data_IF_221174619376
#
_entry.id   IF_221174619376
#
_cell.length_a   1.000
_cell.length_b   1.000
_cell.length_c   1.000
_cell.angle_alpha   90.00
_cell.angle_beta   90.00
_cell.angle_gamma   90.00
#
_symmetry.space_group_name_H-M   'P 1'
#
loop_
_entity.id
_entity.type
_entity.pdbx_description
1 polymer ?
#
# COMPACT_ATOMS: atom_id res chain seq x y z
N UNK A 1 -76.16 29.90 49.44
CA UNK A 1 -77.19 30.27 48.26
C UNK A 1 -76.18 31.25 47.12
N UNK A 2 -75.86 30.87 46.35
CA UNK A 2 -74.99 31.68 44.75
C UNK A 2 -73.62 30.99 45.09
N UNK A 3 -72.97 30.32 44.09
CA UNK A 3 -72.39 30.31 42.81
C UNK A 3 -71.46 31.71 42.78
N UNK A 4 -70.04 30.95 42.18
CA UNK A 4 -69.65 30.36 41.17
C UNK A 4 -68.25 29.90 41.38
N UNK A 5 -68.15 28.38 40.97
CA UNK A 5 -67.69 28.20 39.29
C UNK A 5 -66.64 29.27 39.12
N UNK A 6 -65.43 29.13 39.00
CA UNK A 6 -64.48 29.48 38.18
C UNK A 6 -62.92 28.31 38.42
N UNK A 7 -62.75 27.01 38.47
CA UNK A 7 -61.47 26.37 37.97
C UNK A 7 -61.42 26.43 36.24
N UNK A 8 -60.07 26.08 35.70
CA UNK A 8 -59.04 26.04 35.84
C UNK A 8 -57.91 27.08 34.97
N UNK A 9 -57.54 28.06 35.63
CA UNK A 9 -55.93 28.89 34.57
C UNK A 9 -54.86 28.17 35.56
N UNK A 10 -54.62 28.06 36.77
CA UNK A 10 -53.53 27.55 37.34
C UNK A 10 -53.12 26.53 37.53
N UNK A 11 -53.34 25.86 36.72
CA UNK A 11 -52.90 24.14 37.02
C UNK A 11 -52.44 23.60 35.64
N UNK A 12 -52.72 24.54 34.47
CA UNK A 12 -52.06 24.38 33.41
C UNK A 12 -50.27 24.89 32.97
N UNK A 13 -50.39 26.33 33.45
CA UNK A 13 -49.06 27.29 33.83
C UNK A 13 -48.20 26.57 34.45
N UNK A 14 -48.73 25.81 35.74
CA UNK A 14 -47.62 25.30 36.53
C UNK A 14 -46.85 23.84 35.86
N UNK A 15 -48.06 23.34 35.49
CA UNK A 15 -47.25 21.64 34.74
C UNK A 15 -46.42 22.23 33.24
N UNK A 16 -46.87 23.10 32.71
CA UNK A 16 -46.25 23.67 31.46
C UNK A 16 -44.61 24.37 31.97
N UNK A 17 -44.54 25.05 32.98
CA UNK A 17 -43.21 25.39 34.03
C UNK A 17 -42.39 24.56 34.36
N UNK A 18 -43.11 22.94 34.85
CA UNK A 18 -42.60 22.56 35.48
C UNK A 18 -41.65 21.54 34.10
N UNK A 19 -42.90 21.22 33.18
CA UNK A 19 -41.96 20.78 31.88
C UNK A 19 -40.91 21.26 31.70
N UNK A 20 -41.09 22.83 31.48
CA UNK A 20 -40.34 23.81 30.60
C UNK A 20 -38.60 23.38 31.78
N UNK A 21 -39.06 23.87 33.29
CA UNK A 21 -37.34 23.85 33.95
C UNK A 21 -37.60 22.46 33.73
N UNK A 22 -38.16 21.62 33.72
CA UNK A 22 -37.27 20.11 33.64
C UNK A 22 -36.29 19.73 32.78
N UNK A 23 -36.73 19.98 31.56
CA UNK A 23 -36.02 20.32 30.17
C UNK A 23 -35.39 21.23 29.74
N UNK A 24 -34.98 22.53 30.81
CA UNK A 24 -34.45 23.37 30.93
C UNK A 24 -32.89 23.00 31.60
N UNK A 25 -33.40 21.64 32.91
CA UNK A 25 -32.49 21.46 33.71
C UNK A 25 -31.52 19.90 33.05
N UNK A 26 -32.72 19.37 32.31
CA UNK A 26 -31.86 18.46 31.66
C UNK A 26 -31.17 18.74 30.18
N UNK A 27 -31.86 20.04 29.51
CA UNK A 27 -30.57 20.99 28.70
C UNK A 27 -29.32 21.35 29.20
N UNK A 28 -29.25 21.27 30.74
CA UNK A 28 -28.05 22.48 31.33
C UNK A 28 -27.43 20.78 32.00
N UNK A 29 -27.80 19.90 32.45
CA UNK A 29 -27.32 18.62 33.17
C UNK A 29 -25.97 17.47 31.73
N UNK A 30 -26.42 17.91 31.14
CA UNK A 30 -25.61 16.98 29.96
C UNK A 30 -24.65 17.59 30.10
N UNK A 31 -23.43 16.80 30.52
CA UNK A 31 -22.03 16.38 31.01
C UNK A 31 -21.38 17.37 28.81
N UNK A 32 -20.69 18.34 29.57
CA UNK A 32 -19.95 18.74 28.38
C UNK A 32 -19.22 17.67 27.83
N UNK A 33 -19.31 16.48 26.50
CA UNK A 33 -18.63 15.92 25.88
C UNK A 33 -17.06 16.16 26.72
N UNK A 34 -16.31 15.53 27.71
CA UNK A 34 -15.33 15.22 27.75
C UNK A 34 -14.60 15.07 26.64
N UNK A 35 -13.73 15.89 25.31
CA UNK A 35 -12.96 15.58 24.46
C UNK A 35 -12.00 14.40 24.81
N UNK A 36 -12.62 12.80 25.20
CA UNK A 36 -11.64 11.96 25.00
C UNK A 36 -10.53 12.46 24.82
N UNK A 37 -9.04 12.48 24.94
CA UNK A 37 -8.19 12.96 23.85
C UNK A 37 -7.76 11.70 22.69
N UNK A 38 -8.43 12.63 21.69
CA UNK A 38 -8.83 12.02 20.00
C UNK A 38 -6.59 11.57 19.91
N UNK A 39 -6.07 10.54 20.97
CA UNK A 39 -4.39 10.83 20.69
C UNK A 39 -4.44 9.24 20.89
N UNK A 40 -5.33 8.70 21.40
CA UNK A 40 -5.10 7.00 21.68
C UNK A 40 -6.05 6.32 20.91
N UNK A 41 -6.34 6.85 19.72
CA UNK A 41 -7.18 5.46 18.84
C UNK A 41 -6.28 5.69 16.91
N UNK A 42 -5.10 6.45 16.75
CA UNK A 42 -4.67 6.06 15.80
C UNK A 42 -3.09 5.41 15.59
N UNK A 43 -3.02 4.68 16.41
CA UNK A 43 -2.40 3.63 15.97
C UNK A 43 -2.81 2.29 15.20
N UNK A 44 -3.24 2.60 14.24
CA UNK A 44 -4.19 2.01 13.23
C UNK A 44 -2.80 0.75 12.98
N UNK A 45 -2.51 -0.65 12.18
CA UNK A 45 -1.95 -1.12 12.13
C UNK A 45 -1.21 -0.29 11.18
N UNK A 46 0.06 0.39 10.82
CA UNK A 46 0.55 0.99 9.64
C UNK A 46 1.58 -0.05 9.46
N UNK A 47 1.37 -0.99 8.28
CA UNK A 47 2.17 -1.59 7.48
C UNK A 47 3.04 -1.21 7.12
N UNK A 48 4.29 -1.58 7.30
CA UNK A 48 5.52 -1.40 6.83
C UNK A 48 5.44 -0.88 5.47
N UNK A 49 6.40 0.62 4.96
CA UNK A 49 6.62 1.10 3.62
C UNK A 49 6.97 -0.16 2.89
N UNK A 50 6.21 -0.52 1.69
CA UNK A 50 6.73 -1.70 0.54
C UNK A 50 6.79 -0.76 -0.76
N UNK A 51 7.70 -1.33 -1.63
CA UNK A 51 7.53 -1.30 -2.95
C UNK A 51 6.46 -1.82 -3.65
N UNK A 52 5.71 -1.17 -4.53
CA UNK A 52 4.80 -1.72 -5.62
C UNK A 52 5.36 -1.74 -6.76
N UNK A 53 4.77 -2.44 -7.62
CA UNK A 53 4.76 -2.11 -9.42
C UNK A 53 3.12 -1.81 -9.77
N UNK A 54 2.95 -1.27 -10.52
CA UNK A 54 1.62 -0.34 -11.03
C UNK A 54 0.50 -1.64 -10.93
N UNK A 55 1.01 -2.73 -11.79
CA UNK A 55 -0.07 -3.71 -11.19
C UNK A 55 -0.53 -4.38 -10.11
N UNK A 56 0.79 -4.01 -9.14
CA UNK A 56 0.34 -4.52 -7.83
C UNK A 56 -0.29 -3.64 -6.84
N UNK A 57 0.14 -2.43 -7.29
CA UNK A 57 -0.85 -1.46 -6.64
C UNK A 57 -2.57 -1.18 -7.17
N UNK A 58 -2.93 -1.52 -8.48
CA UNK A 58 -4.15 -2.07 -8.84
C UNK A 58 -4.55 -3.06 -7.95
N UNK A 59 -4.18 -3.99 -7.25
CA UNK A 59 -5.09 -4.65 -7.03
C UNK A 59 -5.98 -3.99 -4.83
N UNK A 60 -5.21 -2.67 -4.62
CA UNK A 60 -5.59 -1.59 -3.74
C UNK A 60 -6.99 -0.77 -4.15
N UNK A 61 -8.12 -1.50 -4.86
CA UNK A 61 -9.01 -0.51 -5.66
C UNK A 61 -10.13 -0.08 -4.60
N UNK A 62 -10.20 -1.02 -3.58
CA UNK A 62 -11.76 -0.99 -2.46
C UNK A 62 -12.39 -2.25 -3.03
N UNK A 63 -12.16 -2.53 -3.86
CA UNK A 63 -12.99 -3.72 -4.67
C UNK A 63 -12.63 -5.29 -4.53
N UNK A 64 -11.26 -5.11 -4.92
CA UNK A 64 -10.24 -6.59 -5.00
C UNK A 64 -9.33 -6.83 -3.93
N UNK A 65 -9.36 -5.39 -2.82
CA UNK A 65 -9.08 -5.15 -1.62
C UNK A 65 -10.11 -4.47 -0.96
N UNK A 66 -10.15 -4.69 0.32
CA UNK A 66 -10.45 -3.77 1.53
C UNK A 66 -10.11 -2.49 1.14
N UNK A 67 -8.52 -2.32 1.31
CA UNK A 67 -7.87 -0.87 0.89
C UNK A 67 -7.94 -0.21 0.15
N UNK A 68 -7.55 0.94 0.07
CA UNK A 68 -7.90 1.63 -1.41
C UNK A 68 -6.33 2.77 -1.38
N UNK A 69 -5.71 2.24 -2.14
CA UNK A 69 -4.23 2.85 -1.83
C UNK A 69 -4.46 3.65 -3.16
N UNK A 70 -3.77 4.95 -3.35
CA UNK A 70 -3.57 6.19 -4.67
C UNK A 70 -2.04 6.76 -4.60
N UNK A 71 -1.28 6.30 -5.75
CA UNK A 71 0.44 6.80 -6.25
C UNK A 71 -0.26 7.83 -6.56
N UNK A 72 0.95 9.10 -5.45
CA UNK A 72 1.02 10.50 -5.96
C UNK A 72 2.10 10.94 -5.92
N UNK A 73 3.37 11.49 -6.83
CA UNK A 73 4.41 11.51 -7.10
C UNK A 73 5.25 10.47 -6.61
N UNK A 74 4.69 9.42 -7.20
CA UNK A 74 5.53 8.27 -6.81
C UNK A 74 5.64 7.66 -5.41
N UNK A 75 4.99 8.38 -4.23
CA UNK A 75 4.68 8.05 -3.25
C UNK A 75 3.21 6.66 -3.27
N UNK A 76 3.22 6.25 -2.26
CA UNK A 76 1.64 5.20 -2.19
C UNK A 76 0.82 5.38 -0.85
N UNK A 77 -0.37 6.14 -1.08
CA UNK A 77 -1.08 6.71 0.28
C UNK A 77 -1.96 5.71 0.59
N UNK A 78 -2.47 5.24 1.45
CA UNK A 78 -3.96 4.73 2.07
C UNK A 78 -4.87 5.94 2.44
N UNK A 79 -5.79 5.73 1.28
CA UNK A 79 -6.96 6.71 1.36
C UNK A 79 -7.98 5.99 1.71
N UNK A 80 -7.74 4.40 2.46
CA UNK A 80 -9.11 4.10 2.59
C UNK A 80 -9.97 4.41 3.30
N UNK A 81 -9.60 5.78 4.68
CA UNK A 81 -10.27 7.02 5.47
C UNK A 81 -11.10 7.47 4.47
N UNK A 82 -10.66 7.73 3.25
CA UNK A 82 -11.32 8.89 1.99
C UNK A 82 -12.53 8.08 1.32
N UNK A 83 -13.14 6.47 1.50
CA UNK A 83 -13.88 5.81 0.71
C UNK A 83 -14.72 6.33 0.16
N UNK A 84 -15.74 7.77 0.73
CA UNK A 84 -16.64 8.00 0.13
C UNK A 84 -16.34 9.35 -1.07
N UNK A 85 -14.53 9.23 -1.85
CA UNK A 85 -14.59 9.88 -2.44
C UNK A 85 -13.40 9.34 -3.54
N UNK A 86 -12.61 7.94 -2.60
CA UNK A 86 -11.93 7.10 -3.84
C UNK A 86 -12.49 5.72 -3.78
N UNK A 87 -13.52 5.09 -3.31
CA UNK A 87 -14.20 4.15 -3.02
C UNK A 87 -15.02 3.76 -4.48
N UNK A 88 -15.62 2.73 -4.63
CA UNK A 88 -16.12 2.46 -5.88
C UNK A 88 -17.10 3.09 -6.53
N UNK A 89 -17.97 4.00 -5.60
CA UNK A 89 -19.25 4.84 -5.86
C UNK A 89 -18.60 6.23 -5.73
N UNK A 90 -17.40 6.56 -5.19
CA UNK A 90 -17.22 7.77 -5.20
C UNK A 90 -16.46 8.77 -6.40
N UNK A 91 -16.64 9.92 -6.32
CA UNK A 91 -16.40 10.95 -7.72
C UNK A 91 -14.60 10.59 -8.25
N UNK A 92 -14.10 10.16 -7.44
CA UNK A 92 -12.61 9.96 -7.54
C UNK A 92 -12.05 8.09 -7.91
N UNK A 93 -13.12 7.57 -8.12
CA UNK A 93 -12.91 5.80 -7.62
C UNK A 93 -12.00 5.78 -8.69
N UNK A 94 -11.71 6.17 -9.89
CA UNK A 94 -10.82 5.92 -10.87
C UNK A 94 -9.21 6.34 -10.47
N UNK A 95 -9.07 6.71 -9.63
CA UNK A 95 -7.66 6.91 -8.88
C UNK A 95 -7.63 5.54 -7.89
N UNK A 96 -8.05 4.56 -7.55
CA UNK A 96 -8.25 3.80 -6.45
C UNK A 96 -7.30 2.60 -7.61
N UNK A 97 -6.14 2.29 -6.46
CA UNK A 97 -5.26 1.58 -7.10
C UNK A 97 -4.58 2.10 -8.03
N UNK A 98 -4.02 3.38 -8.41
CA UNK A 98 -3.39 3.84 -9.18
C UNK A 98 -2.63 4.68 -9.16
N UNK A 99 -1.45 5.18 -10.34
CA UNK A 99 -1.00 6.37 -9.57
C UNK A 99 -1.76 7.66 -10.61
N UNK A 100 -1.69 8.29 -9.86
CA UNK A 100 -2.75 9.58 -10.22
C UNK A 100 -2.11 11.14 -10.44
N UNK A 101 -0.70 11.23 -10.81
CA UNK A 101 0.49 12.65 -10.18
C UNK A 101 -0.14 13.22 -11.81
N UNK A 102 -0.27 12.85 -12.43
CA UNK A 102 -0.57 12.95 -14.00
C UNK A 102 -2.26 14.24 -13.93
N UNK A 103 -3.28 12.51 -13.69
CA UNK A 103 -4.40 13.24 -13.27
C UNK A 103 -5.18 14.47 -12.50
N UNK A 104 -4.23 14.55 -11.67
CA UNK A 104 -4.17 15.56 -10.40
C UNK A 104 -3.58 16.73 -10.74
N UNK A 105 -2.51 16.84 -11.37
CA UNK A 105 -2.17 17.54 -12.27
C UNK A 105 -2.63 18.38 -13.13
N UNK A 106 -3.39 17.86 -13.90
CA UNK A 106 -3.89 18.38 -15.16
C UNK A 106 -5.89 18.08 -15.17
N UNK A 107 -6.12 18.31 -14.22
CA UNK A 107 -7.49 18.08 -13.41
C UNK A 107 -8.19 16.99 -14.27
N UNK A 108 -7.72 15.72 -14.83
CA UNK A 108 -8.12 14.56 -15.55
C UNK A 108 -8.74 13.63 -15.03
N UNK A 109 -10.25 13.15 -15.42
CA UNK A 109 -10.36 11.72 -15.11
C UNK A 109 -10.22 10.55 -16.29
N UNK A 110 -9.25 10.65 -17.11
CA UNK A 110 -9.05 10.49 -18.25
C UNK A 110 -8.09 9.12 -18.21
N UNK A 111 -8.80 7.78 -18.63
CA UNK A 111 -7.98 6.86 -18.25
C UNK A 111 -6.65 6.90 -18.75
N UNK A 112 -6.49 7.82 -20.38
CA UNK A 112 -4.91 8.02 -20.27
C UNK A 112 -4.16 8.83 -19.81
N UNK A 113 -4.27 9.48 -18.73
CA UNK A 113 -3.68 9.83 -18.01
C UNK A 113 -3.23 9.45 -16.29
N UNK A 114 -3.96 7.84 -16.33
CA UNK A 114 -3.60 7.22 -15.45
C UNK A 114 -2.04 6.67 -15.52
N UNK A 115 -1.55 6.10 -14.20
CA UNK A 115 -0.18 5.57 -13.85
C UNK A 115 0.80 6.05 -14.74
N UNK A 116 1.00 7.25 -15.05
CA UNK A 116 2.18 7.95 -15.21
C UNK A 116 3.09 8.66 -14.36
N UNK A 117 4.02 7.78 -14.08
CA UNK A 117 4.90 7.52 -12.90
C UNK A 117 6.10 8.93 -12.81
N UNK A 118 6.28 9.64 -14.36
CA UNK A 118 6.82 10.64 -14.63
C UNK A 118 6.60 11.59 -15.64
N UNK A 119 5.44 11.95 -15.53
CA UNK A 119 4.52 13.03 -16.65
C UNK A 119 5.48 14.02 -16.88
N UNK A 120 5.07 14.79 -18.13
CA UNK A 120 6.05 16.54 -18.16
C UNK A 120 5.03 16.98 -18.07
N UNK A 121 4.88 17.98 -17.16
CA UNK A 121 4.34 18.75 -16.60
C UNK A 121 4.90 20.18 -17.10
N UNK A 122 3.85 21.08 -16.98
CA UNK A 122 4.13 22.29 -17.55
C UNK A 122 4.05 23.42 -15.75
N UNK A 123 4.61 24.50 -15.66
CA UNK A 123 4.70 24.96 -14.19
C UNK A 123 3.78 25.26 -13.69
N UNK A 124 2.54 25.34 -14.40
CA UNK A 124 1.11 25.28 -13.40
C UNK A 124 0.56 24.24 -13.02
N UNK A 125 0.72 23.39 -13.85
CA UNK A 125 0.39 21.67 -13.68
C UNK A 125 1.13 20.85 -12.55
N UNK A 126 2.36 21.65 -12.81
CA UNK A 126 3.23 21.07 -11.13
C UNK A 126 2.64 21.87 -10.33
N UNK A 127 2.60 22.96 -10.18
CA UNK A 127 2.03 23.93 -9.15
C UNK A 127 1.52 22.99 -8.34
N UNK A 128 -0.13 22.87 -9.38
CA UNK A 128 -1.29 21.95 -8.88
C UNK A 128 -0.90 20.57 -8.36
N UNK A 129 0.34 19.74 -8.46
CA UNK A 129 0.70 18.80 -7.95
C UNK A 129 1.20 18.89 -6.78
N UNK A 130 1.49 20.09 -6.39
CA UNK A 130 2.50 20.57 -5.43
C UNK A 130 1.48 20.14 -4.61
N UNK A 131 0.35 21.17 -4.67
CA UNK A 131 -0.95 21.08 -3.69
C UNK A 131 -1.62 20.39 -3.48
N UNK A 132 -1.85 19.20 -4.61
CA UNK A 132 -2.83 18.09 -4.23
C UNK A 132 -1.64 17.43 -3.38
N UNK A 133 -0.33 17.06 -3.44
CA UNK A 133 0.46 16.27 -2.84
C UNK A 133 0.37 16.85 -1.14
N UNK A 134 0.64 18.13 -0.90
CA UNK A 134 0.47 18.77 0.21
C UNK A 134 -0.93 18.30 0.70
N UNK A 135 -2.24 18.71 0.13
CA UNK A 135 -3.45 18.09 0.82
C UNK A 135 -3.55 16.78 1.18
N UNK A 136 -3.05 15.50 0.41
CA UNK A 136 -2.83 14.11 0.49
C UNK A 136 -1.95 14.11 2.14
N UNK A 137 -0.87 14.77 2.28
CA UNK A 137 0.32 14.60 3.13
C UNK A 137 0.12 15.11 4.30
N UNK A 138 -0.66 16.99 4.62
CA UNK A 138 -0.82 17.63 5.33
C UNK A 138 -2.26 17.85 5.52
N UNK A 139 -3.29 17.74 4.77
CA UNK A 139 -4.58 18.21 5.03
C UNK A 139 -5.32 17.51 5.80
N UNK A 140 -5.25 16.00 4.57
CA UNK A 140 -5.90 14.87 4.72
C UNK A 140 -5.24 13.84 5.78
N UNK A 141 -3.63 13.57 5.97
CA UNK A 141 -3.01 12.90 6.04
C UNK A 141 -3.50 11.90 5.87
N UNK A 142 -3.36 11.36 4.95
CA UNK A 142 -3.26 9.64 4.60
C UNK A 142 -1.79 9.41 4.92
N UNK A 143 -1.95 7.92 5.67
CA UNK A 143 -0.34 7.36 5.98
C UNK A 143 -0.22 7.11 4.56
N UNK A 144 1.39 7.12 4.18
CA UNK A 144 2.31 6.99 3.13
C UNK A 144 2.87 5.23 3.49
N UNK A 145 2.49 4.37 2.63
CA UNK A 145 2.23 2.74 2.76
C UNK A 145 3.48 2.71 1.69
N UNK A 146 4.40 3.42 1.07
CA UNK A 146 5.47 2.62 0.16
C UNK A 146 5.30 3.60 -0.53
N UNK A 147 5.85 3.06 -1.59
CA UNK A 147 6.18 3.77 -3.19
C UNK A 147 6.13 2.98 -4.35
N UNK A 148 6.16 3.72 -5.49
CA UNK A 148 5.32 2.65 -6.64
C UNK A 148 6.64 3.19 -7.70
N UNK A 149 6.80 1.92 -8.71
CA UNK A 149 7.86 2.33 -9.95
C UNK A 149 7.82 1.04 -10.60
N UNK A 150 8.17 1.24 -12.02
CA UNK A 150 8.33 0.47 -13.02
C UNK A 150 10.02 -0.59 -12.12
N UNK A 151 9.78 -1.65 -12.19
CA UNK A 151 10.97 -2.38 -11.97
C UNK A 151 12.12 -2.41 -13.47
N UNK A 152 13.26 -2.16 -12.82
CA UNK A 152 14.50 -2.57 -14.02
C UNK A 152 13.99 -3.81 -14.77
N UNK A 153 14.89 -3.67 -16.28
CA UNK A 153 14.99 -4.74 -16.71
C UNK A 153 16.57 -4.77 -17.12
N UNK A 154 16.88 -6.60 -17.23
CA UNK A 154 17.88 -6.86 -17.40
C UNK A 154 18.02 -7.96 -18.06
N UNK A 155 18.88 -7.83 -19.57
CA UNK A 155 18.97 -8.66 -20.19
C UNK A 155 20.38 -9.14 -20.44
N UNK A 156 20.22 -10.51 -20.44
CA UNK A 156 21.36 -11.87 -20.55
C UNK A 156 22.45 -11.84 -19.47
N UNK A 157 21.75 -11.73 -18.18
CA UNK A 157 22.46 -11.76 -16.86
C UNK A 157 23.30 -13.15 -16.88
N UNK A 158 24.60 -13.41 -16.06
CA UNK A 158 25.05 -14.25 -15.74
C UNK A 158 24.77 -14.33 -14.36
N UNK A 159 25.06 -16.31 -13.97
CA UNK A 159 24.77 -16.01 -12.17
C UNK A 159 26.36 -15.14 -11.46
N UNK A 160 27.58 -14.84 -12.33
CA UNK A 160 28.36 -14.04 -12.05
C UNK A 160 27.57 -12.39 -11.42
N UNK A 161 27.45 -12.14 -12.61
CA UNK A 161 27.01 -10.47 -12.38
C UNK A 161 25.68 -10.30 -11.63
N UNK A 162 24.84 -11.60 -11.19
CA UNK A 162 23.18 -11.18 -10.60
C UNK A 162 24.10 -11.22 -9.07
N UNK A 163 25.32 -11.86 -8.40
CA UNK A 163 25.64 -12.09 -7.51
C UNK A 163 26.14 -10.59 -6.85
N UNK A 164 27.53 -10.07 -8.37
CA UNK A 164 27.91 -9.00 -7.87
C UNK A 164 26.79 -8.09 -7.87
N UNK A 165 25.68 -7.68 -8.48
CA UNK A 165 24.55 -6.53 -8.54
C UNK A 165 24.06 -6.90 -7.32
N UNK A 166 23.97 -7.80 -6.39
CA UNK A 166 22.96 -8.26 -5.40
C UNK A 166 24.05 -7.38 -4.07
N UNK A 167 25.44 -7.70 -4.37
CA UNK A 167 26.12 -7.32 -3.48
C UNK A 167 26.36 -5.42 -3.54
N UNK A 168 26.82 -5.18 -4.62
CA UNK A 168 26.51 -3.86 -4.64
C UNK A 168 25.41 -2.88 -4.36
N UNK A 169 24.01 -4.15 -4.95
CA UNK A 169 22.71 -3.06 -3.89
C UNK A 169 23.02 -2.99 -2.21
N UNK A 170 23.44 -3.76 -1.63
CA UNK A 170 23.09 -4.22 -0.34
C UNK A 170 24.32 -3.09 0.59
N UNK A 171 25.04 -2.99 -0.04
CA UNK A 171 26.61 -1.91 -0.19
C UNK A 171 25.84 -0.71 -0.07
N UNK A 172 25.04 -0.25 -1.20
CA UNK A 172 24.46 1.05 -1.67
C UNK A 172 23.07 1.53 -0.82
N UNK A 173 22.91 2.92 -0.64
CA UNK A 173 21.43 3.38 -0.22
C UNK A 173 20.30 3.19 -1.13
N UNK A 174 18.90 2.48 -0.70
CA UNK A 174 17.58 2.41 -1.68
C UNK A 174 17.63 3.37 -2.80
N UNK A 175 17.11 3.17 -3.85
CA UNK A 175 17.13 4.29 -4.56
C UNK A 175 16.11 4.92 -4.67
N UNK A 176 16.02 6.32 -4.97
CA UNK A 176 15.63 7.61 -4.94
C UNK A 176 13.61 7.59 -4.82
N UNK A 177 13.45 6.70 -5.47
CA UNK A 177 11.79 5.88 -6.21
C UNK A 177 11.38 4.63 -5.83
N UNK A 178 12.25 3.96 -5.03
CA UNK A 178 12.20 2.92 -3.83
C UNK A 178 12.33 2.94 -2.47
N UNK A 179 11.55 2.49 -1.93
CA UNK A 179 11.79 1.65 0.05
C UNK A 179 12.97 1.34 0.49
N UNK A 180 13.04 0.03 -0.57
CA UNK A 180 13.95 -0.85 -0.44
C UNK A 180 15.54 -1.16 -1.24
N UNK A 181 16.49 -1.66 -1.68
CA UNK A 181 17.74 -1.67 -2.18
C UNK A 181 16.90 -3.26 -2.95
N UNK A 182 17.58 -3.08 -4.09
CA UNK A 182 16.71 -4.52 -5.13
C UNK A 182 17.31 -5.64 -3.93
N UNK A 183 16.30 -6.79 -4.52
CA UNK A 183 16.83 -8.19 -3.60
C UNK A 183 16.31 -8.74 -4.90
N UNK A 184 17.40 -9.79 -5.74
CA UNK A 184 16.92 -10.02 -7.14
C UNK A 184 17.38 -11.99 -7.03
N UNK A 185 16.48 -12.49 -6.97
CA UNK A 185 16.72 -13.89 -6.97
C UNK A 185 16.26 -14.66 -8.30
N UNK A 186 17.22 -15.59 -8.66
CA UNK A 186 17.30 -16.19 -10.11
C UNK A 186 16.32 -17.45 -9.40
N UNK A 187 15.58 -17.85 -10.36
CA UNK A 187 14.15 -19.02 -10.69
C UNK A 187 13.70 -19.71 -11.66
N UNK A 188 14.37 -20.70 -12.02
CA UNK A 188 14.13 -21.49 -13.66
C UNK A 188 14.70 -20.60 -14.42
N UNK A 189 15.78 -19.69 -14.35
CA UNK A 189 16.51 -19.01 -15.21
C UNK A 189 15.80 -17.55 -15.71
N UNK A 190 14.92 -17.04 -14.91
CA UNK A 190 14.47 -15.78 -14.66
C UNK A 190 14.59 -15.52 -13.23
N UNK A 191 14.98 -14.29 -13.37
CA UNK A 191 15.45 -13.49 -11.98
C UNK A 191 14.31 -12.30 -11.89
N UNK A 192 13.77 -12.35 -10.76
CA UNK A 192 13.13 -12.02 -10.13
C UNK A 192 13.35 -10.79 -9.00
N UNK A 193 12.62 -9.64 -8.49
CA UNK A 193 12.95 -8.53 -8.02
C UNK A 193 12.13 -8.42 -6.67
N UNK A 194 12.49 -9.02 -5.67
CA UNK A 194 11.55 -9.64 -4.59
C UNK A 194 12.00 -8.26 -3.54
N UNK A 195 12.21 -7.34 -3.77
CA UNK A 195 11.84 -5.94 -3.26
C UNK A 195 10.75 -5.19 -3.25
N UNK A 196 9.70 -5.64 -4.46
CA UNK A 196 8.78 -5.45 -4.49
C UNK A 196 7.43 -6.22 -3.52
N UNK A 197 7.28 -6.11 -2.32
CA UNK A 197 6.50 -6.80 -1.39
C UNK A 197 6.97 -8.36 -1.02
N UNK A 198 8.33 -8.45 -1.06
CA UNK A 198 9.22 -9.81 -0.46
C UNK A 198 10.09 -9.71 0.63
N UNK A 199 10.34 -7.94 0.78
CA UNK A 199 11.49 -7.64 1.85
C UNK A 199 11.74 -8.42 3.41
N UNK A 200 10.20 -8.54 3.31
CA UNK A 200 10.41 -9.36 5.31
C UNK A 200 10.85 -10.96 4.65
N UNK A 201 10.75 -11.49 3.48
CA UNK A 201 11.35 -12.82 3.26
C UNK A 201 13.03 -12.79 3.02
N UNK A 202 13.34 -12.15 1.96
CA UNK A 202 14.58 -11.97 1.24
C UNK A 202 15.31 -10.40 2.14
N UNK A 203 14.79 -9.57 2.36
CA UNK A 203 15.92 -8.64 3.34
C UNK A 203 17.05 -9.54 4.11
N UNK A 204 17.77 -8.31 4.45
CA UNK A 204 18.95 -8.96 5.44
C UNK A 204 18.23 -9.51 6.57
N UNK A 205 17.16 -9.33 6.92
CA UNK A 205 16.86 -10.01 8.16
C UNK A 205 15.77 -11.46 8.20
N UNK A 206 15.26 -11.29 6.83
CA UNK A 206 14.47 -12.47 6.52
C UNK A 206 15.14 -13.73 6.32
N UNK A 207 14.17 -14.82 6.27
CA UNK A 207 14.69 -15.81 6.32
C UNK A 207 15.59 -16.82 5.39
N UNK A 208 15.57 -16.03 4.32
CA UNK A 208 15.24 -16.32 2.90
C UNK A 208 16.44 -15.62 1.61
N UNK A 209 17.14 -14.48 2.44
CA UNK A 209 17.85 -13.35 2.47
C UNK A 209 19.25 -14.27 1.43
N UNK A 210 19.63 -15.58 1.84
CA UNK A 210 20.72 -16.13 1.18
C UNK A 210 20.45 -16.52 -0.47
N UNK A 211 18.95 -16.16 -0.79
CA UNK A 211 18.37 -17.09 -2.40
C UNK A 211 19.18 -15.39 -2.96
N UNK A 212 18.98 -14.08 -2.86
CA UNK A 212 19.31 -12.80 -2.78
C UNK A 212 20.96 -13.08 -3.86
N UNK A 213 20.68 -12.62 -4.91
CA UNK A 213 22.19 -12.68 -5.82
C UNK A 213 22.58 -14.27 -6.42
N UNK A 214 21.62 -14.97 -5.85
CA UNK A 214 21.96 -16.70 -6.62
C UNK A 214 20.38 -16.96 -7.20
N UNK A 215 20.90 -17.85 -8.39
CA UNK A 215 19.69 -18.83 -9.03
C UNK A 215 19.52 -19.96 -7.88
N UNK A 216 18.52 -19.73 -7.25
CA UNK A 216 18.01 -20.19 -5.84
C UNK A 216 17.02 -21.73 -6.62
N UNK A 217 17.34 -22.04 -8.20
CA UNK A 217 16.35 -23.43 -8.23
C UNK A 217 16.43 -24.46 -7.56
N UNK A 218 17.45 -24.90 -7.73
CA UNK A 218 18.00 -25.86 -6.88
C UNK A 218 17.52 -26.07 -5.57
N UNK A 219 18.10 -24.89 -4.68
CA UNK A 219 17.86 -24.64 -3.17
C UNK A 219 16.40 -24.84 -2.82
N UNK A 220 15.35 -24.10 -3.44
CA UNK A 220 13.89 -23.99 -3.80
C UNK A 220 13.31 -25.59 -3.78
N UNK A 221 13.91 -26.42 -4.95
CA UNK A 221 13.43 -27.72 -5.05
C UNK A 221 13.84 -28.76 -3.77
N UNK A 222 15.22 -28.18 -3.27
CA UNK A 222 15.54 -29.22 -2.26
C UNK A 222 15.15 -28.93 -0.89
N UNK A 223 14.18 -27.23 -0.70
CA UNK A 223 14.01 -26.66 0.32
C UNK A 223 15.14 -26.55 1.34
N UNK A 224 16.33 -25.85 0.74
CA UNK A 224 17.44 -25.92 1.46
C UNK A 224 17.88 -25.00 1.46
N UNK A 225 18.74 -24.31 2.12
CA UNK A 225 20.18 -23.06 2.59
C UNK A 225 21.19 -23.15 2.92
N UNK A 226 21.52 -24.19 2.43
CA UNK A 226 22.74 -24.80 2.40
C UNK A 226 23.53 -23.86 1.27
N UNK A 227 24.68 -23.97 1.62
CA UNK A 227 25.73 -22.89 0.46
C UNK A 227 25.45 -23.79 -0.68
N UNK A 228 25.73 -25.07 -0.52
CA UNK A 228 26.43 -25.92 -1.57
C UNK A 228 25.39 -26.28 -2.51
N UNK A 229 24.03 -25.67 -2.33
CA UNK A 229 22.69 -25.86 -3.41
C UNK A 229 22.48 -24.49 -3.65
N UNK A 230 23.09 -23.36 -3.26
CA UNK A 230 23.18 -21.91 -4.16
C UNK A 230 24.47 -21.77 -4.81
N UNK A 231 25.32 -22.74 -5.10
CA UNK A 231 26.49 -22.58 -5.89
C UNK A 231 26.45 -23.23 -6.89
N UNK A 232 25.71 -24.56 -6.70
CA UNK A 232 25.35 -25.28 -8.15
C UNK A 232 23.48 -25.10 -8.52
N UNK A 233 23.36 -23.98 -9.53
CA UNK A 233 22.31 -24.31 -9.40
C UNK A 233 21.34 -25.28 -10.37
N UNK A 234 22.28 -26.49 -10.93
CA UNK A 234 21.86 -27.23 -11.45
C UNK A 234 20.91 -28.54 -11.37
N UNK A 235 19.84 -28.75 -11.86
CA UNK A 235 18.67 -29.42 -11.89
C UNK A 235 19.45 -30.66 -12.07
N UNK A 236 20.15 -31.06 -12.02
CA UNK A 236 20.70 -32.49 -12.37
C UNK A 236 20.81 -33.03 -11.29
N UNK A 237 20.08 -34.55 -11.47
CA UNK A 237 19.65 -35.79 -9.66
C UNK A 237 18.36 -35.10 -9.41
N UNK A 238 17.80 -34.19 -9.57
CA UNK A 238 16.54 -33.43 -8.62
C UNK A 238 15.66 -34.89 -9.66
N UNK A 239 14.79 -35.65 -8.67
CA UNK A 239 14.09 -36.51 -8.86
C UNK A 239 12.08 -35.81 -8.94
N UNK A 240 11.02 -36.80 -9.45
CA UNK A 240 10.72 -35.89 -10.16
C UNK A 240 9.43 -35.16 -9.08
N UNK A 241 9.74 -35.46 -7.42
CA UNK A 241 8.68 -34.22 -6.42
C UNK A 241 9.26 -33.97 -6.30
N UNK A 242 10.84 -33.65 -6.36
CA UNK A 242 11.94 -32.00 -6.33
C UNK A 242 11.36 -31.12 -7.15
N UNK A 243 11.25 -31.54 -8.77
CA UNK A 243 11.02 -30.64 -9.88
C UNK A 243 9.54 -30.02 -9.70
N UNK A 244 8.73 -31.56 -8.98
CA UNK A 244 6.81 -30.26 -8.75
C UNK A 244 7.19 -29.06 -7.68
N UNK A 245 7.74 -29.22 -6.60
CA UNK A 245 8.31 -28.45 -5.74
C UNK A 245 8.90 -26.86 -6.16
N UNK A 246 9.89 -27.74 -7.04
CA UNK A 246 10.02 -26.06 -7.80
C UNK A 246 9.26 -25.56 -8.94
N UNK A 247 8.56 -26.56 -9.27
CA UNK A 247 7.40 -26.07 -10.41
C UNK A 247 6.25 -24.77 -9.44
N UNK A 248 5.97 -25.11 -7.96
CA UNK A 248 4.89 -24.55 -7.17
C UNK A 248 6.06 -23.39 -7.19
N UNK A 249 7.16 -23.18 -6.64
CA UNK A 249 7.85 -21.88 -5.96
C UNK A 249 7.91 -21.00 -7.25
N UNK A 250 8.35 -21.61 -8.66
CA UNK A 250 8.25 -20.60 -9.88
C UNK A 250 6.97 -19.99 -10.23
N UNK A 251 5.60 -20.91 -9.78
CA UNK A 251 4.39 -20.43 -9.86
C UNK A 251 4.21 -19.10 -9.33
N UNK A 252 4.35 -19.30 -7.57
CA UNK A 252 4.51 -18.24 -6.85
C UNK A 252 5.24 -17.25 -7.06
N UNK A 253 6.79 -17.03 -7.38
CA UNK A 253 7.67 -16.11 -7.82
C UNK A 253 6.26 -15.52 -8.93
N UNK A 254 6.43 -16.02 -10.02
CA UNK A 254 5.72 -15.59 -11.00
C UNK A 254 4.39 -14.64 -10.65
N UNK A 255 3.77 -15.13 -9.92
CA UNK A 255 2.47 -14.09 -9.22
C UNK A 255 2.53 -13.06 -8.22
N UNK A 256 3.97 -13.47 -7.76
CA UNK A 256 3.66 -12.40 -6.48
C UNK A 256 4.99 -11.35 -6.96
N UNK A 257 5.72 -11.72 -7.60
CA UNK A 257 7.48 -11.02 -7.78
C UNK A 257 7.55 -10.21 -9.16
N UNK A 258 7.35 -9.08 -9.53
CA UNK A 258 7.43 -8.77 -11.15
C UNK A 258 9.06 -9.59 -11.38
N UNK A 259 9.12 -10.44 -12.83
CA UNK A 259 10.22 -10.64 -13.70
C UNK A 259 10.95 -9.57 -14.13
N UNK A 260 12.09 -9.49 -13.59
CA UNK A 260 13.50 -7.93 -14.27
C UNK A 260 14.57 -8.83 -15.48
N UNK A 261 14.59 -9.83 -15.77
CA UNK A 261 15.61 -10.62 -16.57
C UNK A 261 15.50 -11.86 -17.00
N UNK A 262 16.55 -12.21 -17.09
CA UNK A 262 16.80 -13.69 -17.88
C UNK A 262 18.48 -14.17 -17.46
N UNK A 263 18.39 -15.28 -16.42
CA UNK A 263 20.05 -15.79 -16.49
C UNK A 263 20.18 -16.53 -17.72
N UNK A 264 21.79 -16.62 -18.28
CA UNK A 264 22.26 -16.94 -19.00
C UNK A 264 22.89 -18.38 -18.84
N UNK A 265 22.15 -18.91 -19.81
CA UNK A 265 22.47 -20.40 -19.97
C UNK A 265 23.69 -20.87 -19.91
#
# INVERSE_FOLDING_TARGET
MLLFENWPIASAVVVGGVILYAAIVMLTQIPAATKAPVAEEAAADVEPPRDFTLDQLREFDGVRNAKIYVGLKGEVFDVSRGVHMYGPEGPYAKFAGHECSKCLATMSLEDADLDALDPKLNPGEADQLDEWYHTFKHAKQYPVVGKVSVPPTYEGLSVHELRAMQRAALDAPPPATRVHTPLLVGVCGVVYDTSYGGYDHYGPAGPYHKFCGHDASRALAKMSLDQADLDDPSLEGLGPDKLKILQDWENLFKRKYPPVGTLAS
#
